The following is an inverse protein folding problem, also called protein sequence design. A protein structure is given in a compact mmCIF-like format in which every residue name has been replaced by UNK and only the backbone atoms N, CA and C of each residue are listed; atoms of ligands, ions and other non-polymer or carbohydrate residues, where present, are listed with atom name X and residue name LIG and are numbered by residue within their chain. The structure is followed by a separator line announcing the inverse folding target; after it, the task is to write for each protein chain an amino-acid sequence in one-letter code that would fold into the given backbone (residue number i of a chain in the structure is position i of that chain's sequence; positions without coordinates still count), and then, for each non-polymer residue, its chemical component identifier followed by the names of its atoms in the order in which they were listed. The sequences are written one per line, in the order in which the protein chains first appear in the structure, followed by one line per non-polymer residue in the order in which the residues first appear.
data_IF_027327902876
#
_entry.id   IF_027327902876
#
_cell.length_a   1.000
_cell.length_b   1.000
_cell.length_c   1.000
_cell.angle_alpha   90.00
_cell.angle_beta   90.00
_cell.angle_gamma   90.00
#
_symmetry.space_group_name_H-M   'P 1'
#
loop_
_entity.id
_entity.type
_entity.pdbx_description
1 polymer ?
#
# COMPACT_ATOMS: atom_id res chain seq x y z
N UNK A 1 -6.14 -17.48 6.82
CA UNK A 1 -5.96 -16.71 5.70
C UNK A 1 -6.19 -15.64 6.10
N UNK A 2 -4.97 -14.66 5.45
CA UNK A 2 -4.45 -13.58 5.60
C UNK A 2 -5.32 -12.67 5.08
N UNK A 3 -5.26 -12.62 3.92
CA UNK A 3 -5.45 -11.99 2.69
C UNK A 3 -7.29 -12.43 1.85
N UNK A 4 -7.96 -12.05 1.50
CA UNK A 4 -8.59 -12.24 0.08
C UNK A 4 -9.16 -11.28 -0.58
N UNK A 5 -8.42 -11.00 -1.68
CA UNK A 5 -8.91 -10.37 -2.41
C UNK A 5 -8.39 -10.99 -3.95
N UNK A 6 -8.87 -10.43 -5.10
CA UNK A 6 -8.45 -10.82 -6.53
C UNK A 6 -6.85 -9.57 -6.80
N UNK A 7 -6.28 -9.69 -7.70
CA UNK A 7 -5.00 -8.53 -8.12
C UNK A 7 -5.11 -9.19 -9.85
N UNK A 8 -3.97 -8.05 -10.04
CA UNK A 8 -3.60 -8.67 -11.64
C UNK A 8 -2.74 -6.85 -11.67
N UNK A 9 -1.43 -7.78 -12.17
CA UNK A 9 -0.17 -6.80 -12.16
C UNK A 9 0.11 -6.34 -13.59
N UNK A 10 0.33 -5.02 -13.14
CA UNK A 10 1.01 -3.77 -14.23
C UNK A 10 2.10 -3.21 -14.42
N UNK A 11 2.74 -4.33 -15.26
CA UNK A 11 4.27 -4.15 -15.76
C UNK A 11 4.72 -3.33 -16.45
N UNK A 12 4.07 -2.18 -16.52
CA UNK A 12 4.23 -1.41 -18.18
C UNK A 12 5.11 -0.08 -17.74
N UNK A 13 5.95 -0.03 -18.82
CA UNK A 13 7.55 0.59 -17.70
C UNK A 13 7.33 1.81 -17.52
N UNK A 14 6.44 3.11 -18.35
CA UNK A 14 6.07 4.15 -18.38
C UNK A 14 5.89 4.53 -16.87
N UNK A 15 4.54 3.95 -16.67
CA UNK A 15 3.77 3.64 -15.69
C UNK A 15 4.59 3.53 -14.41
N UNK A 16 5.29 2.79 -13.88
CA UNK A 16 6.31 2.44 -12.99
C UNK A 16 7.26 3.26 -12.39
N UNK A 17 7.78 3.59 -14.04
CA UNK A 17 8.88 4.74 -13.76
C UNK A 17 8.52 6.39 -13.21
N UNK A 18 6.73 7.03 -13.53
CA UNK A 18 6.18 7.49 -12.88
C UNK A 18 6.18 7.80 -11.59
N UNK A 19 5.73 6.42 -11.28
CA UNK A 19 5.45 6.18 -9.84
C UNK A 19 6.98 6.35 -9.30
N UNK A 20 7.72 5.60 -9.24
CA UNK A 20 8.94 5.78 -8.93
C UNK A 20 9.56 7.16 -8.61
N UNK A 21 9.48 8.07 -9.71
CA UNK A 21 10.00 9.42 -9.94
C UNK A 21 8.69 10.05 -8.49
N UNK A 22 7.61 9.81 -8.29
CA UNK A 22 6.80 10.11 -7.21
C UNK A 22 7.11 9.58 -6.13
N UNK A 23 7.75 8.90 -5.58
CA UNK A 23 7.99 7.95 -4.60
C UNK A 23 9.63 9.02 -4.21
N UNK A 24 10.66 8.92 -5.19
CA UNK A 24 12.03 9.97 -5.06
C UNK A 24 11.40 10.99 -4.04
N UNK A 25 10.45 11.68 -4.45
CA UNK A 25 10.31 12.83 -4.02
C UNK A 25 9.56 13.06 -3.00
N UNK A 26 8.65 11.84 -2.49
CA UNK A 26 7.82 11.85 -0.91
C UNK A 26 8.81 11.54 -0.14
N UNK A 27 9.65 10.29 -0.39
CA UNK A 27 11.01 9.97 0.31
C UNK A 27 12.05 11.22 0.67
N UNK A 28 12.00 12.23 -0.05
CA UNK A 28 12.94 13.15 -0.26
C UNK A 28 12.33 14.35 1.34
N UNK A 29 10.51 14.56 0.78
CA UNK A 29 9.67 15.30 1.52
C UNK A 29 9.96 14.98 3.24
N UNK A 30 9.49 14.19 2.88
CA UNK A 30 9.06 12.99 4.22
C UNK A 30 10.29 12.86 5.04
N UNK A 31 11.39 13.20 4.72
CA UNK A 31 12.78 12.82 4.59
C UNK A 31 13.15 11.27 5.63
N UNK A 32 12.70 10.75 4.95
CA UNK A 32 12.55 9.36 5.27
C UNK A 32 13.99 8.74 4.82
N UNK A 33 14.57 9.42 3.92
CA UNK A 33 16.21 9.13 3.19
C UNK A 33 15.86 7.57 3.01
N UNK A 34 15.35 6.71 2.60
CA UNK A 34 15.25 5.28 2.76
C UNK A 34 16.29 5.02 0.83
N UNK A 35 16.81 4.34 0.66
CA UNK A 35 17.73 3.77 -0.37
C UNK A 35 16.78 2.96 -0.94
N UNK A 36 16.93 3.78 -2.69
CA UNK A 36 15.35 3.27 -3.22
C UNK A 36 15.91 3.07 -4.39
N UNK A 37 15.59 2.30 -4.88
CA UNK A 37 16.61 1.95 -6.46
C UNK A 37 15.62 1.02 -7.40
N UNK A 38 14.16 0.82 -6.98
CA UNK A 38 12.85 0.33 -8.01
C UNK A 38 11.83 0.15 -7.58
N UNK A 39 10.86 0.19 -8.07
CA UNK A 39 9.73 -0.23 -7.88
C UNK A 39 9.24 -1.61 -8.73
N UNK A 40 8.68 -2.45 -7.64
CA UNK A 40 7.93 -3.45 -8.19
C UNK A 40 6.40 -3.20 -9.15
N UNK A 41 6.10 -4.44 -10.08
CA UNK A 41 4.93 -4.51 -10.70
C UNK A 41 3.76 -3.57 -9.85
N UNK A 42 3.23 -2.92 -10.49
CA UNK A 42 1.95 -2.90 -9.80
C UNK A 42 0.80 -3.40 -9.54
N UNK A 43 0.47 -3.73 -8.43
CA UNK A 43 -0.63 -4.41 -8.11
C UNK A 43 -1.87 -4.01 -8.07
N UNK A 44 -2.74 -3.99 -9.04
CA UNK A 44 -4.17 -3.68 -9.15
C UNK A 44 -5.24 -4.78 -8.35
N UNK A 45 -6.06 -4.04 -7.47
CA UNK A 45 -6.56 -5.15 -6.42
C UNK A 45 -7.95 -4.50 -5.96
N UNK A 46 -9.00 -5.52 -6.24
CA UNK A 46 -10.23 -5.46 -6.06
C UNK A 46 -10.64 -5.84 -5.02
N UNK A 47 -11.47 -5.65 -4.14
CA UNK A 47 -11.95 -6.25 -2.97
C UNK A 47 -13.50 -6.68 -3.35
N UNK A 48 -14.15 -7.63 -3.51
CA UNK A 48 -15.61 -7.67 -3.39
C UNK A 48 -16.23 -8.28 -1.93
N UNK A 49 -17.39 -8.49 -1.62
CA UNK A 49 -18.21 -8.45 -0.42
C UNK A 49 -17.59 -9.86 0.46
N UNK A 50 -17.19 -9.13 1.64
CA UNK A 50 -16.16 -10.32 2.55
C UNK A 50 -14.70 -10.73 2.41
N UNK A 51 -14.34 -10.14 1.35
CA UNK A 51 -12.87 -9.56 1.00
C UNK A 51 -12.10 -8.64 1.68
N UNK A 52 -11.21 -8.93 2.13
CA UNK A 52 -10.46 -8.36 3.39
C UNK A 52 -8.69 -8.50 3.17
N UNK A 53 -7.88 -7.77 3.85
CA UNK A 53 -6.53 -7.85 4.23
C UNK A 53 -6.32 -8.17 5.59
N UNK A 54 -6.10 -8.87 6.27
CA UNK A 54 -5.65 -8.57 7.45
C UNK A 54 -4.48 -7.77 7.87
N UNK A 55 -4.28 -7.66 9.20
CA UNK A 55 -3.03 -7.15 9.95
C UNK A 55 -1.85 -7.84 9.57
N UNK A 56 -0.45 -6.91 8.45
CA UNK A 56 0.44 -6.83 8.15
C UNK A 56 1.13 -6.45 7.90
N UNK A 57 2.98 -6.44 8.00
CA UNK A 57 3.09 -5.35 6.95
C UNK A 57 4.03 -5.98 5.81
N UNK A 58 4.45 -4.85 4.84
CA UNK A 58 4.86 -5.53 3.57
C UNK A 58 6.50 -5.63 3.58
N UNK A 59 7.30 -5.40 4.52
CA UNK A 59 8.70 -5.51 4.55
C UNK A 59 9.10 -6.88 4.21
N UNK A 60 9.65 -7.38 3.66
CA UNK A 60 9.98 -8.75 3.26
C UNK A 60 11.32 -9.03 2.48
N UNK A 61 11.96 -9.97 2.55
CA UNK A 61 13.65 -9.78 1.81
C UNK A 61 12.77 -10.59 0.48
N UNK A 62 13.43 -9.84 -0.54
CA UNK A 62 13.30 -10.94 -1.67
C UNK A 62 14.68 -11.46 -2.24
N UNK A 63 13.76 -13.09 -2.83
CA UNK A 63 14.62 -14.06 -2.85
C UNK A 63 15.56 -14.02 -3.99
N UNK A 64 15.13 -13.33 -4.89
CA UNK A 64 16.19 -13.62 -6.81
C UNK A 64 16.97 -12.10 -6.51
N UNK A 65 16.88 -11.34 -6.06
CA UNK A 65 17.44 -10.18 -6.01
C UNK A 65 17.88 -9.50 -4.69
N UNK A 66 17.88 -9.70 -3.46
CA UNK A 66 18.01 -9.73 -2.23
C UNK A 66 17.57 -7.93 -2.24
N UNK A 67 16.28 -7.35 -2.78
CA UNK A 67 15.61 -6.37 -2.48
C UNK A 67 14.92 -5.99 -1.31
N UNK A 68 14.62 -5.44 -1.01
CA UNK A 68 13.46 -5.20 -0.04
C UNK A 68 12.85 -4.47 0.12
N UNK A 69 11.28 -4.32 0.21
CA UNK A 69 10.14 -3.01 -0.07
C UNK A 69 10.68 -2.23 1.57
N UNK A 70 10.41 -0.93 1.52
CA UNK A 70 11.01 -0.01 2.15
C UNK A 70 9.81 1.21 2.21
N UNK A 71 8.88 1.37 0.53
CA UNK A 71 8.01 2.59 0.70
C UNK A 71 6.74 1.70 0.25
N UNK A 72 5.27 1.63 0.59
CA UNK A 72 4.20 1.46 -0.05
C UNK A 72 3.79 2.35 -0.12
N UNK A 73 3.02 2.19 -1.31
CA UNK A 73 1.80 3.31 -1.77
C UNK A 73 0.57 2.36 -2.70
N UNK A 74 -0.61 3.29 -2.03
CA UNK A 74 -1.99 2.62 -2.33
C UNK A 74 -3.03 4.05 -2.87
N UNK A 75 -3.38 3.90 -4.23
CA UNK A 75 -4.23 4.74 -4.84
C UNK A 75 -5.80 4.23 -4.61
N UNK A 76 -6.57 5.16 -4.03
CA UNK A 76 -8.11 4.08 -4.33
C UNK A 76 -8.90 4.74 -6.21
N UNK A 77 -9.04 4.07 -6.48
CA UNK A 77 -9.23 3.58 -7.95
C UNK A 77 -10.98 4.33 -8.27
N UNK A 78 -11.88 3.91 -7.42
CA UNK A 78 -12.98 3.91 -7.48
C UNK A 78 -13.86 5.09 -6.32
N UNK A 79 -15.47 5.53 -6.62
CA UNK A 79 -15.38 6.61 -5.37
C UNK A 79 -15.97 5.53 -4.26
N UNK A 80 -15.85 6.30 -3.66
CA UNK A 80 -16.04 5.51 -2.45
C UNK A 80 -17.65 5.32 -1.97
N UNK A 81 -18.55 5.65 -2.88
CA UNK A 81 -20.12 5.74 -2.67
C UNK A 81 -20.23 4.25 -3.40
N UNK A 82 -19.51 4.07 -3.84
CA UNK A 82 -19.82 2.20 -4.56
C UNK A 82 -19.49 1.04 -4.23
N UNK A 83 -18.61 1.76 -2.75
CA UNK A 83 -18.89 0.58 -1.54
C UNK A 83 -18.77 0.89 -0.39
N UNK A 84 -19.00 0.04 0.36
CA UNK A 84 -19.06 0.06 2.02
C UNK A 84 -18.17 -0.73 2.55
N UNK A 85 -17.55 -0.41 3.97
CA UNK A 85 -16.52 -0.89 4.85
C UNK A 85 -14.81 -0.94 4.21
N UNK A 86 -13.68 -1.87 3.93
CA UNK A 86 -12.95 -1.96 2.95
C UNK A 86 -12.01 -0.55 3.48
N UNK A 87 -11.76 0.08 4.65
CA UNK A 87 -10.87 1.22 4.94
C UNK A 87 -9.61 0.85 5.13
N UNK A 88 -8.97 1.28 4.53
CA UNK A 88 -7.32 1.12 5.29
C UNK A 88 -6.97 1.74 6.48
N UNK A 89 -6.69 0.86 7.59
CA UNK A 89 -5.98 1.36 8.55
C UNK A 89 -4.80 1.11 9.08
N UNK A 90 -3.96 2.22 9.46
CA UNK A 90 -2.70 1.98 9.33
C UNK A 90 -2.37 2.25 10.99
N UNK A 91 -1.36 1.19 11.54
CA UNK A 91 -1.31 1.58 12.89
C UNK A 91 -0.04 2.31 12.97
N UNK A 92 -0.48 3.64 13.36
CA UNK A 92 0.75 4.65 13.83
C UNK A 92 1.37 4.98 15.15
N UNK A 93 1.15 3.93 16.22
CA UNK A 93 2.13 3.65 17.24
C UNK A 93 1.65 4.60 18.03
N UNK A 94 0.42 5.10 18.65
CA UNK A 94 -0.17 6.61 19.23
C UNK A 94 -0.38 6.07 21.01
N UNK A 95 1.00 5.65 21.46
CA UNK A 95 0.59 5.23 22.81
C UNK A 95 -0.30 6.11 23.63
N UNK A 96 -1.35 5.60 24.52
CA UNK A 96 -2.33 6.43 24.98
C UNK A 96 -3.70 6.52 24.40
N UNK A 97 -3.79 5.91 23.29
CA UNK A 97 -4.61 6.51 22.40
C UNK A 97 -5.63 4.90 21.50
N UNK A 98 -6.11 4.83 21.83
CA UNK A 98 -7.82 3.25 21.60
C UNK A 98 -8.71 4.19 20.24
N UNK A 99 -7.73 3.62 19.29
CA UNK A 99 -7.51 3.25 18.98
C UNK A 99 -6.29 3.47 18.23
N UNK A 100 -5.53 2.05 18.21
CA UNK A 100 -3.61 3.27 17.86
C UNK A 100 -3.69 3.55 16.29
N UNK A 101 -5.02 2.97 15.72
CA UNK A 101 -4.25 3.05 14.35
C UNK A 101 -5.65 4.00 13.96
N UNK A 102 -5.09 4.84 12.48
CA UNK A 102 -6.21 5.26 12.01
C UNK A 102 -6.32 4.95 10.30
N UNK A 103 -7.85 5.40 10.16
CA UNK A 103 -8.22 4.94 8.48
C UNK A 103 -7.86 6.09 7.68
N UNK A 104 -7.22 5.70 6.90
CA UNK A 104 -7.03 6.24 5.59
C UNK A 104 -8.35 7.07 4.79
N UNK A 105 -7.95 8.56 4.00
CA UNK A 105 -8.99 8.97 3.35
C UNK A 105 -9.41 7.48 2.11
N UNK A 106 -10.72 7.46 1.81
CA UNK A 106 -11.18 7.07 0.81
C UNK A 106 -11.98 8.00 -0.64
N UNK A 107 -10.53 9.04 -0.82
CA UNK A 107 -10.73 10.06 -1.98
C UNK A 107 -10.12 9.06 -3.23
N UNK A 108 -10.92 9.19 -4.40
CA UNK A 108 -10.21 8.86 -5.64
C UNK A 108 -9.07 9.27 -5.87
N UNK A 109 -8.32 8.86 -6.39
CA UNK A 109 -7.47 9.25 -6.72
C UNK A 109 -6.09 9.82 -5.74
N UNK A 110 -5.88 9.95 -4.76
CA UNK A 110 -5.39 10.58 -3.67
C UNK A 110 -4.38 9.00 -3.61
N UNK A 111 -3.15 9.27 -3.42
CA UNK A 111 -2.21 8.44 -3.39
C UNK A 111 -1.48 8.75 -1.59
N UNK A 112 -1.78 7.19 -1.07
CA UNK A 112 -0.80 7.34 0.78
C UNK A 112 -0.07 6.38 0.19
N UNK A 113 1.41 7.07 1.26
CA UNK A 113 2.58 6.52 0.86
C UNK A 113 3.00 6.42 2.20
N UNK A 114 3.94 5.06 2.62
CA UNK A 114 3.71 4.70 4.06
C UNK A 114 5.14 3.80 4.10
N UNK A 115 5.54 3.71 5.32
CA UNK A 115 6.78 2.98 5.26
C UNK A 115 6.24 1.68 5.74
N UNK A 116 6.97 0.45 5.10
CA UNK A 116 6.37 -1.16 4.06
C UNK A 116 6.48 -1.73 5.82
N UNK A 117 7.30 -1.32 6.51
CA UNK A 117 7.60 -1.75 7.64
C UNK A 117 6.21 -1.40 9.09
N UNK A 118 5.13 -0.54 8.34
CA UNK A 118 4.30 -0.07 9.22
C UNK A 118 2.50 -1.24 9.12
N UNK A 119 2.29 -1.34 10.38
CA UNK A 119 0.96 -2.37 10.82
C UNK A 119 -0.27 -1.97 9.51
N UNK A 120 -0.56 -2.42 8.81
CA UNK A 120 -1.93 -2.00 8.36
C UNK A 120 -2.60 -3.34 7.99
N UNK A 121 -4.06 -2.67 7.63
CA UNK A 121 -4.68 -3.61 7.22
C UNK A 121 -6.01 -2.94 6.03
N UNK A 122 -6.66 -4.17 5.39
CA UNK A 122 -7.69 -3.09 4.69
C UNK A 122 -8.87 -4.20 5.36
N UNK A 123 -10.04 -3.61 6.17
CA UNK A 123 -11.40 -4.14 6.46
C UNK A 123 -12.39 -4.91 5.34
N UNK A 124 -12.73 -5.99 5.93
CA UNK A 124 -14.06 -6.40 5.00
C UNK A 124 -14.65 -5.16 4.48
N UNK A 125 -15.03 -6.09 3.55
CA UNK A 125 -15.99 -5.27 2.47
C UNK A 125 -17.20 -5.13 2.88
N UNK A 126 -18.21 -4.59 3.20
CA UNK A 126 -19.79 -5.13 3.34
C UNK A 126 -20.41 -4.67 1.92
N UNK A 127 -20.79 -4.57 1.33
CA UNK A 127 -21.24 -4.09 0.43
C UNK A 127 -20.30 -3.38 -1.16
N UNK A 128 -21.02 -4.00 -2.49
CA UNK A 128 -19.88 -3.34 -3.84
C UNK A 128 -18.52 -4.03 -3.81
N UNK A 129 -17.76 -3.36 -4.61
CA UNK A 129 -16.71 -3.67 -4.94
C UNK A 129 -15.01 -2.38 -4.74
N UNK A 130 -14.48 -2.67 -3.79
CA UNK A 130 -13.35 -1.67 -3.80
C UNK A 130 -12.00 -1.95 -4.65
N UNK A 131 -11.35 -1.08 -5.37
CA UNK A 131 -10.33 -0.96 -6.54
C UNK A 131 -9.26 -0.14 -6.13
N UNK A 132 -8.19 -0.51 -6.46
CA UNK A 132 -7.37 0.18 -5.48
C UNK A 132 -5.88 -0.32 -6.05
N UNK A 133 -5.00 0.36 -6.45
CA UNK A 133 -3.82 0.22 -7.68
C UNK A 133 -2.57 0.58 -5.97
N UNK A 134 -1.76 -0.77 -5.77
CA UNK A 134 -0.54 -0.68 -4.67
C UNK A 134 0.47 -0.59 -5.56
N UNK A 135 1.49 0.14 -5.06
CA UNK A 135 2.89 0.27 -5.79
C UNK A 135 3.95 -0.03 -4.55
N UNK A 136 5.15 -1.07 -4.84
CA UNK A 136 5.84 -1.08 -3.66
C UNK A 136 7.64 -0.74 -4.18
N UNK A 137 8.50 0.20 -3.61
CA UNK A 137 9.53 0.45 -3.97
C UNK A 137 10.11 -0.14 -3.26
N UNK A 138 11.07 -0.54 -3.79
CA UNK A 138 12.39 -1.39 -3.24
C UNK A 138 13.84 -1.41 -2.85
N UNK A 139 14.77 -1.48 -2.20
CA UNK A 139 15.70 -0.78 -2.28
C UNK A 139 16.37 -1.81 -1.58
N UNK A 140 18.02 -2.01 -1.39
CA UNK A 140 19.28 -2.57 -0.71
C UNK A 140 19.01 -2.82 0.73
N UNK A 141 19.44 -3.78 1.34
CA UNK A 141 18.84 -4.20 3.04
C UNK A 141 19.72 -3.40 3.28
N UNK A 142 18.68 -3.31 4.24
CA UNK A 142 19.65 -2.21 5.68
C UNK A 142 20.83 -3.37 6.66
N UNK A 143 22.02 -2.37 6.81
CA UNK A 143 23.52 -3.02 7.06
C UNK A 143 23.67 -2.76 8.41
#
# INVERSE_FOLDING_TARGET
KTRKSRVAWIKDREIRSMFLKLCHEVNRQAKWNFNIVDVEPLQYSWYQKDDHYGWHIDTHPQETNKLIRKISCTINLNDPSEYEGGELDLDLYKPGFDPRWDSMTKEVGNAIFFNSSTWHRVRPITSGTRKSLVAWFVGNPYV
#
